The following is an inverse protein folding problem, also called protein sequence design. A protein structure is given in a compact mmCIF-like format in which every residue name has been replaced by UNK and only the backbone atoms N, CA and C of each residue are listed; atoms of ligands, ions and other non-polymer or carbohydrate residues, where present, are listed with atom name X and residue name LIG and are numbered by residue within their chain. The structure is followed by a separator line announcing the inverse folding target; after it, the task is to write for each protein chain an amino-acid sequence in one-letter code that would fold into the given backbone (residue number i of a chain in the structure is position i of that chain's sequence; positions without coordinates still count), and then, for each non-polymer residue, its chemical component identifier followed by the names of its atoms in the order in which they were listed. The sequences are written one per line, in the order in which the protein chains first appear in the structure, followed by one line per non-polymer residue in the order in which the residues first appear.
data_IF_451695230127
#
_entry.id   IF_451695230127
#
_cell.length_a   1.000
_cell.length_b   1.000
_cell.length_c   1.000
_cell.angle_alpha   90.00
_cell.angle_beta   90.00
_cell.angle_gamma   90.00
#
_symmetry.space_group_name_H-M   'P 1'
#
loop_
_entity.id
_entity.type
_entity.pdbx_description
1 polymer ?
#
# COMPACT_ATOMS: atom_id res chain seq x y z
N UNK A 1 -14.80 -6.17 15.15
CA UNK A 1 -13.61 -5.63 13.94
C UNK A 1 -12.71 -7.02 13.98
N UNK A 2 -12.52 -7.44 12.76
CA UNK A 2 -11.38 -8.18 12.54
C UNK A 2 -10.50 -8.18 13.10
N UNK A 3 -9.00 -9.95 13.02
CA UNK A 3 -7.77 -9.81 13.59
C UNK A 3 -6.90 -9.17 13.35
N UNK A 4 -7.04 -9.27 11.97
CA UNK A 4 -5.90 -8.19 11.41
C UNK A 4 -6.18 -6.19 11.66
N UNK A 5 -7.57 -5.79 11.95
CA UNK A 5 -7.49 -4.26 11.97
C UNK A 5 -7.16 -3.94 13.53
N UNK A 6 -7.70 -5.14 14.72
CA UNK A 6 -7.52 -4.61 15.95
C UNK A 6 -5.32 -4.83 16.16
N UNK A 7 -5.04 -5.75 14.79
CA UNK A 7 -3.32 -5.41 15.25
C UNK A 7 -3.24 -4.15 14.48
N UNK A 8 -3.75 -3.48 13.92
CA UNK A 8 -3.23 -2.36 12.67
C UNK A 8 -3.80 -1.60 14.07
N UNK A 9 -4.80 -1.47 14.60
CA UNK A 9 -5.17 -0.78 15.80
C UNK A 9 -3.99 -0.33 16.58
N UNK A 10 -3.68 -1.74 17.05
CA UNK A 10 -2.58 -1.48 18.53
C UNK A 10 -1.37 -1.24 18.01
N UNK A 11 -0.83 -1.11 16.71
CA UNK A 11 0.18 -0.62 16.20
C UNK A 11 0.45 0.88 15.77
N UNK A 12 -1.09 1.32 15.90
CA UNK A 12 -1.37 2.70 16.05
C UNK A 12 -1.34 3.24 14.27
N UNK A 13 -1.95 2.02 13.20
CA UNK A 13 -1.75 2.11 11.92
C UNK A 13 -3.37 2.19 11.61
N UNK A 14 -3.27 3.25 11.31
CA UNK A 14 -4.85 3.31 9.43
C UNK A 14 -4.29 3.35 8.40
N UNK A 15 -4.88 2.68 8.23
CA UNK A 15 -4.94 1.93 6.62
C UNK A 15 -5.52 3.30 5.87
N UNK A 16 -4.60 3.60 4.46
CA UNK A 16 -4.61 4.92 3.47
C UNK A 16 -6.09 4.81 2.76
N UNK A 17 -6.59 5.85 2.42
CA UNK A 17 -7.39 5.18 1.37
C UNK A 17 -6.85 4.80 0.07
N UNK A 18 -7.67 4.07 -0.38
CA UNK A 18 -6.62 3.76 -2.14
C UNK A 18 -7.04 4.69 -2.90
N UNK A 19 -5.44 4.29 -3.04
CA UNK A 19 -4.88 5.09 -4.67
C UNK A 19 -6.54 5.13 -5.88
N UNK A 20 -6.25 6.68 -6.65
CA UNK A 20 -6.79 6.23 -8.07
C UNK A 20 -5.98 5.17 -8.80
N UNK A 21 -6.53 4.35 -9.57
CA UNK A 21 -5.95 3.97 -11.10
C UNK A 21 -5.20 4.77 -11.78
N UNK A 22 -3.97 4.40 -12.08
CA UNK A 22 -3.61 5.58 -13.21
C UNK A 22 -3.52 5.46 -14.38
N UNK A 23 -4.01 4.17 -15.16
CA UNK A 23 -4.52 3.88 -16.05
C UNK A 23 -5.77 2.93 -15.78
N UNK A 24 -6.02 1.84 -17.13
CA UNK A 24 -7.35 1.46 -17.39
C UNK A 24 -6.75 -0.13 -16.27
N UNK A 25 -6.75 0.14 -14.91
CA UNK A 25 -6.79 -1.21 -14.38
C UNK A 25 -7.73 -0.93 -12.71
N UNK A 26 -7.50 -1.66 -12.35
CA UNK A 26 -8.65 -1.64 -10.87
C UNK A 26 -7.30 -2.36 -9.56
N UNK A 27 -7.43 -1.43 -7.99
CA UNK A 27 -6.89 -1.66 -7.11
C UNK A 27 -6.21 -2.76 -6.88
N UNK A 28 -7.55 -3.89 -7.17
CA UNK A 28 -7.52 -5.01 -6.46
C UNK A 28 -8.28 -6.06 -7.47
N UNK A 29 -8.57 -7.09 -7.58
CA UNK A 29 -9.56 -8.46 -7.95
C UNK A 29 -9.76 -9.36 -6.84
N UNK A 30 -10.91 -10.22 -6.84
CA UNK A 30 -10.87 -11.33 -6.37
C UNK A 30 -11.59 -12.35 -7.20
N UNK A 31 -10.51 -13.28 -6.98
CA UNK A 31 -10.55 -14.58 -8.56
C UNK A 31 -10.63 -15.84 -6.98
N UNK A 32 -11.19 -16.65 -7.19
CA UNK A 32 -10.84 -18.01 -6.54
C UNK A 32 -10.41 -17.83 -5.00
N UNK A 33 -11.05 -16.69 -4.54
CA UNK A 33 -10.78 -16.72 -2.96
C UNK A 33 -8.95 -16.39 -2.59
N UNK A 34 -8.65 -15.63 -3.71
CA UNK A 34 -7.52 -14.72 -3.26
C UNK A 34 -7.84 -13.54 -3.73
N UNK A 35 -7.15 -12.52 -3.22
CA UNK A 35 -7.62 -11.35 -3.52
C UNK A 35 -6.19 -10.71 -4.12
N UNK A 36 -5.59 -10.69 -5.78
CA UNK A 36 -4.71 -10.10 -6.21
C UNK A 36 -4.91 -8.56 -6.52
N UNK A 37 -3.82 -7.55 -5.70
CA UNK A 37 -3.11 -6.43 -5.61
C UNK A 37 -2.57 -6.43 -6.83
N UNK A 38 -2.96 -4.98 -7.70
CA UNK A 38 -1.87 -4.48 -8.62
C UNK A 38 -0.52 -3.78 -7.60
N UNK A 39 0.10 -3.48 -8.69
CA UNK A 39 1.39 -2.92 -8.40
C UNK A 39 0.67 -1.46 -7.49
N UNK A 40 1.66 -1.55 -6.49
CA UNK A 40 1.30 -0.32 -4.85
C UNK A 40 2.50 0.79 -4.79
N UNK A 41 2.70 1.79 -5.19
CA UNK A 41 3.74 2.74 -4.88
C UNK A 41 3.86 3.66 -3.65
N UNK A 42 4.59 4.00 -3.07
CA UNK A 42 4.55 5.13 -1.82
C UNK A 42 3.73 6.27 -1.93
N UNK A 43 2.81 6.14 -2.24
CA UNK A 43 1.75 7.24 -2.27
C UNK A 43 1.63 7.51 -0.88
N UNK A 44 1.12 9.05 -0.30
CA UNK A 44 1.01 9.44 0.95
C UNK A 44 0.25 10.56 0.06
N UNK A 45 -0.90 10.83 0.76
CA UNK A 45 -2.00 11.99 0.45
C UNK A 45 -2.00 12.58 -1.32
N UNK A 46 -2.08 11.14 -2.08
CA UNK A 46 -1.99 11.07 -3.46
C UNK A 46 -0.49 11.52 -4.01
N UNK A 47 0.72 12.10 -3.43
CA UNK A 47 1.66 12.07 -4.07
C UNK A 47 2.47 10.76 -3.90
N UNK A 48 3.70 10.91 -4.61
CA UNK A 48 4.74 9.84 -4.74
C UNK A 48 5.68 10.69 -3.42
N UNK A 49 5.86 9.55 -2.39
CA UNK A 49 6.67 10.11 -1.30
C UNK A 49 8.68 10.47 -2.03
N UNK A 50 8.97 9.81 -2.98
CA UNK A 50 10.51 9.39 -3.37
C UNK A 50 10.58 8.63 -4.87
N UNK A 51 10.98 9.46 -5.35
CA UNK A 51 11.70 9.01 -6.61
C UNK A 51 13.00 8.37 -7.08
N UNK A 52 13.70 7.55 -7.58
CA UNK A 52 15.18 6.84 -7.88
C UNK A 52 15.35 5.73 -6.97
N UNK A 53 16.95 5.58 -7.51
CA UNK A 53 17.43 4.42 -7.21
C UNK A 53 17.93 4.40 -6.11
N UNK A 54 17.80 3.38 -5.04
CA UNK A 54 18.21 2.53 -3.60
C UNK A 54 19.63 2.55 -3.94
N UNK A 55 20.87 3.54 -2.98
CA UNK A 55 21.84 3.43 -2.72
C UNK A 55 22.34 4.68 -4.06
N UNK A 56 21.55 5.70 -4.22
CA UNK A 56 21.65 6.55 -5.05
C UNK A 56 21.20 7.96 -4.60
N UNK A 57 19.82 7.58 -5.42
CA UNK A 57 19.01 9.05 -4.90
C UNK A 57 17.83 8.84 -3.52
N UNK A 58 17.61 7.54 -3.67
CA UNK A 58 16.81 6.99 -2.02
C UNK A 58 18.03 6.24 -0.96
N UNK A 59 18.12 6.57 0.60
CA UNK A 59 18.54 5.75 1.23
C UNK A 59 18.27 4.23 1.07
N UNK A 60 18.96 3.46 1.93
CA UNK A 60 18.18 1.87 2.14
C UNK A 60 17.59 1.95 3.26
N UNK A 61 17.42 3.16 4.11
CA UNK A 61 16.46 3.21 5.21
C UNK A 61 15.28 4.22 5.13
N UNK A 62 15.32 5.19 4.49
CA UNK A 62 14.32 5.76 3.43
C UNK A 62 13.45 4.85 2.30
N UNK A 63 14.11 3.46 1.94
CA UNK A 63 13.45 2.81 0.72
C UNK A 63 13.15 2.08 1.76
N UNK A 64 13.07 1.05 3.53
CA UNK A 64 12.78 0.42 3.65
C UNK A 64 11.28 1.39 4.41
N UNK A 65 11.14 2.31 4.76
CA UNK A 65 9.91 3.47 5.14
C UNK A 65 9.01 3.22 4.07
N UNK A 66 9.88 3.60 2.92
CA UNK A 66 8.65 3.46 1.72
C UNK A 66 8.23 2.31 1.43
N UNK A 67 8.79 1.01 1.62
CA UNK A 67 8.34 -0.47 1.39
C UNK A 67 7.14 -0.44 2.22
N UNK A 68 7.27 0.29 3.33
CA UNK A 68 6.57 0.28 4.60
C UNK A 68 4.89 0.79 4.01
N UNK A 69 5.14 1.82 3.50
CA UNK A 69 3.76 2.47 2.78
C UNK A 69 3.02 1.95 1.65
N UNK A 70 4.24 1.48 0.81
CA UNK A 70 3.54 0.53 -0.27
C UNK A 70 2.95 -0.62 0.34
N UNK A 71 3.26 -1.14 1.42
CA UNK A 71 2.05 -2.72 2.14
C UNK A 71 1.39 -2.02 2.69
N UNK A 72 1.14 -1.15 3.26
CA UNK A 72 0.03 -0.35 3.91
C UNK A 72 -1.27 -0.16 2.55
N UNK A 73 -0.72 0.39 1.72
CA UNK A 73 -1.63 0.53 0.09
C UNK A 73 -1.71 -0.77 0.13
N UNK A 74 -1.02 -1.47 -0.39
CA UNK A 74 -1.57 -3.14 -0.51
C UNK A 74 -2.89 -3.50 0.09
N UNK A 75 -2.70 -3.16 1.72
CA UNK A 75 -3.30 -3.64 2.82
C UNK A 75 -4.52 -3.19 2.32
N UNK A 76 -5.06 -2.13 2.02
CA UNK A 76 -5.70 -1.06 2.08
C UNK A 76 -6.64 -1.50 0.52
N UNK A 77 -6.09 -1.60 -0.54
CA UNK A 77 -6.60 -2.42 -1.86
C UNK A 77 -7.02 -3.64 -1.37
N UNK A 78 -6.83 -4.56 -0.61
CA UNK A 78 -7.31 -5.83 -0.45
C UNK A 78 -7.97 -5.91 0.25
N UNK A 79 -8.49 -4.92 1.15
CA UNK A 79 -9.48 -4.99 2.16
C UNK A 79 -10.30 -4.18 1.68
N UNK A 80 -10.76 -3.44 0.65
CA UNK A 80 -11.49 -2.71 -0.25
C UNK A 80 -12.18 -3.79 -1.08
N UNK A 81 -11.33 -4.52 -1.53
CA UNK A 81 -12.01 -5.19 -2.55
C UNK A 81 -12.68 -6.56 -1.71
N UNK A 82 -12.63 -6.57 -0.17
CA UNK A 82 -12.94 -8.23 0.28
C UNK A 82 -14.00 -7.22 1.19
#
# INVERSE_FOLDING_TARGET
MGVISDRLAELGIELPAVAAPVAAYVPAVVHGGLVYTSGQLPFVDGALAATGKVGAEVSAEDAKAHARTCALNGLAAAADAA
#
